data_IF_235172152578
#
_entry.id   IF_235172152578
#
_cell.length_a   1.000
_cell.length_b   1.000
_cell.length_c   1.000
_cell.angle_alpha   90.00
_cell.angle_beta   90.00
_cell.angle_gamma   90.00
#
_symmetry.space_group_name_H-M   'P 1'
#
loop_
_entity.id
_entity.type
_entity.pdbx_description
1 polymer ?
#
# COMPACT_ATOMS: atom_id res chain seq x y z
N UNK A 1 -0.77 13.68 5.71
CA UNK A 1 -0.05 14.17 4.95
C UNK A 1 1.16 13.71 5.33
N UNK A 2 1.81 14.71 6.87
CA UNK A 2 3.45 13.79 6.72
C UNK A 2 3.77 12.65 6.99
N UNK A 3 2.33 12.04 7.89
CA UNK A 3 2.41 10.23 7.39
C UNK A 3 2.78 9.61 6.24
N UNK A 4 1.50 9.83 5.17
CA UNK A 4 1.62 9.52 4.05
C UNK A 4 3.29 9.84 2.87
N UNK A 5 3.76 10.79 3.48
CA UNK A 5 5.20 11.09 3.08
C UNK A 5 5.88 9.97 3.52
N UNK A 6 6.20 10.04 5.22
CA UNK A 6 7.28 8.84 5.58
C UNK A 6 6.30 6.98 5.04
N UNK A 7 5.84 7.18 4.91
CA UNK A 7 5.79 5.69 4.27
C UNK A 7 6.22 5.64 2.83
N UNK A 8 5.95 6.81 2.09
CA UNK A 8 6.23 6.50 0.75
C UNK A 8 8.16 6.57 0.72
N UNK A 9 8.73 7.78 1.61
CA UNK A 9 9.50 7.49 2.09
C UNK A 9 10.77 6.40 2.30
N UNK A 10 10.17 5.38 3.40
CA UNK A 10 10.37 4.18 4.18
C UNK A 10 10.50 2.93 3.01
N UNK A 11 9.47 2.94 2.07
CA UNK A 11 9.02 2.33 0.90
C UNK A 11 9.95 2.35 -0.48
N UNK A 12 9.79 3.51 -0.84
CA UNK A 12 11.04 4.08 -1.36
C UNK A 12 12.45 3.61 -1.21
N UNK A 13 12.94 3.97 0.16
CA UNK A 13 13.70 3.74 0.34
C UNK A 13 14.45 2.03 0.25
N UNK A 14 13.32 1.21 1.26
CA UNK A 14 13.75 -0.11 0.90
C UNK A 14 14.04 -0.87 -0.48
N UNK A 15 13.05 -0.39 -1.19
CA UNK A 15 13.34 -0.60 -2.97
C UNK A 15 14.78 0.06 -3.55
N UNK A 16 15.21 1.01 -2.94
CA UNK A 16 16.34 1.49 -3.29
C UNK A 16 17.88 0.80 -2.46
N UNK A 17 17.46 0.05 -1.62
CA UNK A 17 18.42 -0.83 -0.52
C UNK A 17 18.15 -2.11 -1.36
N UNK A 18 19.36 -2.95 -1.78
CA UNK A 18 19.46 -4.09 -2.65
C UNK A 18 19.80 -4.93 -1.34
N UNK A 19 18.70 -5.49 -0.82
CA UNK A 19 18.24 -6.30 0.05
C UNK A 19 18.49 -7.84 -0.13
N UNK A 20 18.14 -8.10 -1.40
CA UNK A 20 19.06 -9.59 -1.74
C UNK A 20 20.60 -9.67 -1.53
N UNK A 21 21.44 -8.83 -2.21
CA UNK A 21 22.72 -8.37 -1.84
C UNK A 21 23.27 -8.62 -0.49
N UNK A 22 22.38 -7.69 0.70
CA UNK A 22 23.23 -7.99 2.16
C UNK A 22 22.12 -9.01 2.58
N UNK A 23 21.23 -9.44 2.37
CA UNK A 23 20.17 -10.53 3.21
C UNK A 23 20.12 -11.86 2.13
N UNK A 24 20.55 -12.13 1.37
CA UNK A 24 19.89 -12.91 0.59
C UNK A 24 17.95 -12.91 0.19
N UNK A 25 17.80 -14.27 0.44
CA UNK A 25 16.28 -14.73 -0.47
C UNK A 25 15.75 -14.30 0.84
N UNK A 26 16.47 -14.30 2.08
CA UNK A 26 15.37 -13.22 3.25
C UNK A 26 15.01 -12.31 3.37
N UNK A 27 16.47 -11.32 2.55
CA UNK A 27 16.12 -9.83 2.26
C UNK A 27 14.67 -9.37 1.68
N UNK A 28 14.28 -10.20 0.68
CA UNK A 28 13.46 -9.98 -0.38
C UNK A 28 11.89 -10.08 -0.09
N UNK A 29 12.16 -11.25 0.50
CA UNK A 29 10.63 -12.19 1.71
C UNK A 29 10.75 -10.75 2.65
N UNK A 30 11.80 -10.14 3.69
CA UNK A 30 11.77 -8.99 4.15
C UNK A 30 10.81 -8.11 4.10
N UNK A 31 11.23 -7.30 2.64
CA UNK A 31 10.73 -6.25 1.70
C UNK A 31 9.32 -6.19 1.41
N UNK A 32 8.97 -7.42 0.88
CA UNK A 32 8.02 -7.77 0.34
C UNK A 32 6.86 -7.68 1.89
N UNK A 33 7.14 -8.53 2.67
CA UNK A 33 6.31 -8.15 3.98
C UNK A 33 6.22 -7.24 4.61
N UNK A 34 7.18 -6.34 4.65
CA UNK A 34 6.78 -4.96 5.02
C UNK A 34 6.05 -4.10 4.22
N UNK A 35 6.35 -4.08 2.63
CA UNK A 35 5.41 -3.67 1.85
C UNK A 35 3.93 -4.41 1.81
N UNK A 36 3.75 -5.43 2.26
CA UNK A 36 2.40 -5.87 2.51
C UNK A 36 1.96 -5.26 3.81
N UNK A 37 2.65 -4.88 4.69
CA UNK A 37 1.63 -4.63 6.19
C UNK A 37 1.83 -3.12 6.25
N UNK A 38 2.77 -2.39 5.65
CA UNK A 38 2.87 -1.29 6.12
C UNK A 38 1.43 -0.52 5.26
N UNK A 39 0.60 -0.70 3.87
CA UNK A 39 -0.24 0.18 3.42
C UNK A 39 -1.43 -0.14 4.45
N UNK A 40 -1.93 -1.37 4.93
CA UNK A 40 -3.43 -1.46 5.09
C UNK A 40 -3.04 -1.03 7.52
N UNK A 41 -1.91 -1.57 7.55
CA UNK A 41 -1.54 -1.08 9.05
C UNK A 41 -1.54 0.12 9.00
N UNK A 42 -1.01 0.68 8.68
CA UNK A 42 -0.74 2.47 9.05
C UNK A 42 -2.32 3.22 8.66
N UNK A 43 -2.82 3.45 8.20
CA UNK A 43 -4.06 3.57 7.87
C UNK A 43 -4.90 3.20 9.24
N UNK A 44 -4.78 2.20 9.47
CA UNK A 44 -5.81 1.51 10.23
C UNK A 44 -5.35 2.45 11.97
N UNK A 45 -4.07 1.96 12.01
CA UNK A 45 -3.25 2.59 13.25
C UNK A 45 -3.35 4.13 13.11
N UNK A 46 -3.29 4.84 12.53
CA UNK A 46 -3.41 6.36 12.23
C UNK A 46 -5.40 6.73 12.97
N UNK A 47 -5.75 5.94 11.95
CA UNK A 47 -7.18 6.22 11.75
C UNK A 47 -7.81 5.55 13.77
N UNK A 48 -7.39 4.77 14.27
CA UNK A 48 -7.45 4.56 15.42
C UNK A 48 -6.71 5.62 16.42
N UNK A 49 -5.81 6.36 16.06
CA UNK A 49 -5.10 7.50 16.99
C UNK A 49 -5.97 8.89 16.62
N UNK A 50 -5.84 9.14 15.85
CA UNK A 50 -6.04 11.02 15.18
C UNK A 50 -7.52 10.86 14.83
N UNK A 51 -8.17 9.83 14.53
CA UNK A 51 -9.91 10.21 14.34
C UNK A 51 -9.92 11.35 13.17
N UNK A 52 -8.76 11.41 12.27
CA UNK A 52 -9.49 12.58 10.80
C UNK A 52 -9.93 11.47 10.01
N UNK A 53 -11.26 11.34 9.44
CA UNK A 53 -11.82 11.01 8.48
C UNK A 53 -10.64 11.23 7.33
N UNK A 54 -10.53 12.24 6.81
CA UNK A 54 -9.94 13.08 5.65
C UNK A 54 -8.58 12.58 5.79
N UNK A 55 -7.80 13.19 6.73
CA UNK A 55 -6.72 12.56 6.85
C UNK A 55 -6.14 11.23 6.57
N UNK A 56 -7.26 10.27 7.37
CA UNK A 56 -6.60 8.64 7.32
C UNK A 56 -7.21 8.42 6.03
N UNK A 57 -7.90 8.37 4.90
CA UNK A 57 -8.33 8.34 3.28
C UNK A 57 -6.80 8.73 2.49
N UNK A 58 -6.19 9.88 3.02
CA UNK A 58 -4.96 10.26 2.78
C UNK A 58 -3.66 9.09 2.97
N UNK A 59 -4.08 9.14 3.96
CA UNK A 59 -2.81 8.01 4.23
C UNK A 59 -3.10 6.83 3.82
N UNK A 60 -4.20 6.05 3.82
CA UNK A 60 -4.24 5.09 3.08
C UNK A 60 -4.70 4.65 1.41
N UNK A 61 -4.41 5.94 0.56
CA UNK A 61 -4.76 5.90 -0.59
C UNK A 61 -3.62 6.98 -1.30
N UNK A 62 -2.64 7.84 -0.68
CA UNK A 62 -2.02 8.79 -1.37
C UNK A 62 -0.18 7.85 -1.28
N UNK A 63 0.15 7.12 -0.37
CA UNK A 63 1.28 6.41 -0.84
C UNK A 63 1.17 5.43 -1.35
N UNK A 64 -0.20 4.66 -2.04
CA UNK A 64 -0.17 3.49 -2.91
C UNK A 64 -0.36 4.33 -4.19
N UNK A 65 -1.05 5.12 -4.12
CA UNK A 65 -0.93 5.80 -5.74
C UNK A 65 0.47 6.50 -6.07
N UNK A 66 0.91 7.02 -5.14
CA UNK A 66 2.84 7.58 -5.38
C UNK A 66 3.50 6.27 -5.79
N UNK A 67 3.57 5.59 -5.00
CA UNK A 67 4.46 4.18 -4.96
C UNK A 67 3.68 2.84 -6.06
N UNK A 68 2.65 2.53 -6.15
CA UNK A 68 2.35 1.31 -7.14
C UNK A 68 1.96 2.15 -8.24
N UNK A 69 1.33 3.15 -8.21
CA UNK A 69 0.64 3.90 -9.87
C UNK A 69 2.16 4.45 -10.19
N UNK A 70 2.32 5.45 -9.70
CA UNK A 70 3.77 6.14 -10.32
C UNK A 70 4.85 5.22 -10.70
N UNK A 71 4.69 4.70 -9.59
CA UNK A 71 6.41 3.81 -9.42
C UNK A 71 6.06 2.94 -10.73
N UNK A 72 5.01 2.24 -10.84
CA UNK A 72 4.85 1.16 -11.94
C UNK A 72 5.21 1.88 -13.48
N UNK A 73 4.65 2.73 -13.42
CA UNK A 73 4.29 3.89 -14.68
C UNK A 73 5.74 4.59 -15.43
N UNK A 74 6.59 4.72 -14.06
CA UNK A 74 7.56 5.88 -14.64
C UNK A 74 8.89 4.63 -14.51
N UNK A 75 9.06 3.49 -13.56
CA UNK A 75 10.30 3.36 -13.42
C UNK A 75 10.33 1.52 -14.25
N UNK A 76 8.90 1.19 -14.84
CA UNK A 76 9.33 -0.02 -15.54
C UNK A 76 9.30 -1.37 -14.98
N UNK A 77 9.68 -1.17 -13.64
CA UNK A 77 10.34 -2.68 -12.93
C UNK A 77 9.84 -2.90 -11.97
N UNK A 78 8.51 -2.62 -11.31
CA UNK A 78 7.82 -3.39 -9.99
C UNK A 78 7.23 -4.23 -9.96
N UNK A 79 6.60 -4.51 -11.15
CA UNK A 79 5.57 -5.99 -11.58
C UNK A 79 5.40 -6.22 -13.15
N UNK A 80 5.43 -5.28 -14.13
CA UNK A 80 5.48 -5.33 -15.59
C UNK A 80 6.69 -4.85 -16.51
N UNK A 81 7.14 -5.88 -17.07
CA UNK A 81 8.57 -4.90 -17.34
C UNK A 81 8.53 -4.91 -19.03
N UNK A 82 7.69 -4.59 -20.00
CA UNK A 82 6.89 -4.43 -21.65
C UNK A 82 6.31 -3.06 -21.36
N UNK A 83 6.47 -2.82 -22.85
CA UNK A 83 5.78 -1.32 -23.45
C UNK A 83 4.35 -0.61 -22.89
N UNK A 84 4.36 0.39 -22.45
CA UNK A 84 3.16 1.36 -21.95
C UNK A 84 1.81 0.81 -23.08
N UNK A 85 1.29 -0.22 -22.65
CA UNK A 85 0.23 -0.39 -23.64
C UNK A 85 -1.37 0.09 -22.87
N UNK A 86 -2.21 0.56 -23.77
CA UNK A 86 -3.38 0.93 -23.03
C UNK A 86 -4.52 0.31 -22.26
N UNK A 87 -4.07 -1.47 -22.25
CA UNK A 87 -4.42 -2.59 -21.39
C UNK A 87 -3.37 -2.48 -20.27
N UNK A 88 -2.49 -2.72 -20.61
CA UNK A 88 -1.53 -2.43 -19.29
C UNK A 88 -2.37 -0.68 -18.01
N UNK A 89 -2.18 -0.43 -18.61
CA UNK A 89 -2.07 0.84 -17.98
C UNK A 89 -3.13 0.75 -17.11
N UNK A 90 -4.54 0.35 -18.02
CA UNK A 90 -5.51 0.25 -16.75
C UNK A 90 -5.71 -0.97 -15.83
N UNK A 91 -4.86 -2.21 -15.99
CA UNK A 91 -4.34 -2.91 -15.31
C UNK A 91 -3.77 -2.32 -13.82
N UNK A 92 -2.99 -1.71 -14.34
CA UNK A 92 -2.22 -0.58 -13.34
C UNK A 92 -3.14 0.05 -12.40
N UNK A 93 -3.78 1.11 -13.19
CA UNK A 93 -4.89 1.67 -12.29
C UNK A 93 -5.99 0.67 -11.58
N UNK A 94 -6.62 -0.46 -12.17
CA UNK A 94 -7.55 -1.05 -11.68
C UNK A 94 -6.66 -1.60 -10.70
N UNK A 95 -5.76 -2.28 -10.27
CA UNK A 95 -4.63 -2.24 -9.23
C UNK A 95 -4.74 -1.46 -8.21
N UNK A 96 -4.26 -0.67 -8.59
CA UNK A 96 -3.93 0.61 -7.76
C UNK A 96 -4.85 1.60 -7.34
N UNK A 97 -6.13 1.64 -7.67
CA UNK A 97 -7.57 2.16 -7.16
C UNK A 97 -8.10 0.56 -6.21
N UNK A 98 -8.33 -0.22 -6.33
CA UNK A 98 -8.57 -1.40 -5.30
C UNK A 98 -7.74 -1.58 -4.25
N UNK A 99 -6.77 -1.30 -4.13
CA UNK A 99 -5.52 -1.00 -3.08
C UNK A 99 -5.95 0.02 -2.46
N UNK A 100 -6.13 1.11 -2.93
CA UNK A 100 -6.14 2.26 -2.18
C UNK A 100 -7.70 2.71 -1.49
N UNK A 101 -8.71 1.77 -2.58
CA UNK A 101 -9.85 1.96 -1.73
C UNK A 101 -9.79 1.06 -0.73
N UNK A 102 -9.29 0.09 -0.57
CA UNK A 102 -9.05 -1.04 0.69
C UNK A 102 -8.20 -0.16 1.93
N UNK A 103 -6.92 0.11 1.50
CA UNK A 103 -6.32 0.72 2.51
C UNK A 103 -7.23 1.97 3.21
N UNK A 104 -8.36 2.74 2.30
CA UNK A 104 -8.47 4.17 2.86
C UNK A 104 -10.31 3.28 3.79
N UNK A 105 -10.44 2.77 3.05
CA UNK A 105 -11.66 2.07 3.45
C UNK A 105 -11.66 1.38 4.90
N UNK A 106 -10.21 0.85 5.20
CA UNK A 106 -9.47 0.36 6.65
C UNK A 106 -9.15 1.22 7.92
N UNK A 107 -9.06 2.47 7.12
CA UNK A 107 -8.58 3.36 7.70
C UNK A 107 -9.60 4.24 8.39
N UNK A 108 -10.80 4.40 7.10
CA UNK A 108 -11.83 5.15 7.56
C UNK A 108 -12.78 4.58 8.58
N UNK A 109 -12.96 3.48 8.92
CA UNK A 109 -13.38 2.92 9.93
C UNK A 109 -13.09 2.88 10.66
N UNK A 110 -11.51 2.65 10.92
CA UNK A 110 -10.79 2.95 12.33
C UNK A 110 -11.27 3.90 12.82
N UNK A 111 -10.99 5.30 12.31
CA UNK A 111 -11.30 6.21 12.84
C UNK A 111 -12.28 7.11 13.83
N UNK A 112 -13.73 5.79 13.19
CA UNK A 112 -14.66 5.73 14.42
C UNK A 112 -14.42 4.98 15.61
N UNK A 113 -13.70 4.87 15.69
CA UNK A 113 -13.12 4.52 17.62
C UNK A 113 -14.06 3.50 18.19
N UNK A 114 -14.85 2.98 17.58
CA UNK A 114 -15.90 1.70 17.95
C UNK A 114 -15.44 0.27 17.79
N UNK A 115 -15.26 -0.26 18.52
CA UNK A 115 -15.05 -1.56 18.36
C UNK A 115 -15.66 -2.26 17.21
N UNK A 116 -16.98 -2.43 16.85
CA UNK A 116 -16.95 -2.95 15.72
C UNK A 116 -16.50 -2.45 14.38
N UNK A 117 -16.02 -1.03 14.65
CA UNK A 117 -16.03 -0.47 13.05
C UNK A 117 -14.10 -1.11 13.44
N UNK A 118 -13.54 -1.01 14.25
CA UNK A 118 -12.06 -1.47 14.30
C UNK A 118 -12.15 -3.25 13.51
N UNK A 119 -13.13 -3.60 13.72
CA UNK A 119 -13.12 -4.99 13.49
C UNK A 119 -13.63 -4.85 11.59
N UNK A 120 -14.49 -4.07 11.46
CA UNK A 120 -14.69 -4.01 9.95
C UNK A 120 -13.20 -3.62 9.07
N UNK A 121 -12.15 -2.71 10.28
CA UNK A 121 -10.98 -2.09 9.45
C UNK A 121 -10.06 -2.81 9.43
N UNK A 122 -9.92 -3.86 10.23
CA UNK A 122 -9.16 -5.55 10.00
C UNK A 122 -9.47 -6.16 9.17
N UNK A 123 -10.68 -6.13 9.01
CA UNK A 123 -11.70 -7.32 8.31
C UNK A 123 -11.08 -6.30 6.59
N UNK A 124 -11.09 -4.97 6.50
CA UNK A 124 -10.46 -4.69 5.36
C UNK A 124 -9.36 -4.70 5.02
N UNK A 125 -8.62 -4.80 6.07
CA UNK A 125 -6.95 -5.07 6.06
C UNK A 125 -6.36 -6.30 6.00
N UNK A 126 -7.19 -7.33 6.04
CA UNK A 126 -7.11 -8.70 5.52
C UNK A 126 -7.46 -9.21 4.27
N UNK A 127 -8.89 -8.17 3.29
CA UNK A 127 -9.24 -8.41 1.87
C UNK A 127 -7.95 -7.62 1.16
N UNK A 128 -7.31 -6.65 1.70
CA UNK A 128 -5.98 -5.96 1.09
C UNK A 128 -5.00 -6.94 0.30
N UNK A 129 -4.65 -8.14 1.65
CA UNK A 129 -4.04 -9.18 1.21
C UNK A 129 -3.54 -9.91 -0.15
N UNK A 130 -5.19 -10.70 -0.41
CA UNK A 130 -5.37 -11.05 -1.80
C UNK A 130 -4.64 -10.20 -2.74
N UNK A 131 -5.32 -9.21 -2.76
CA UNK A 131 -5.38 -7.93 -4.26
C UNK A 131 -3.81 -7.76 -4.19
N UNK A 132 -2.86 -7.46 -2.77
CA UNK A 132 -1.55 -7.20 -3.38
C UNK A 132 -0.96 -8.27 -4.26
N UNK A 133 -1.10 -9.62 -3.50
CA UNK A 133 -0.14 -10.70 -4.09
C UNK A 133 -0.41 -10.87 -5.42
N UNK A 134 -1.93 -10.46 -6.02
CA UNK A 134 -2.28 -10.72 -7.11
C UNK A 134 -1.27 -9.93 -8.26
N UNK A 135 -0.93 -8.94 -7.86
CA UNK A 135 0.24 -8.38 -8.52
C UNK A 135 1.76 -8.57 -8.13
N UNK A 136 1.64 -9.63 -7.63
CA UNK A 136 3.37 -9.96 -7.75
C UNK A 136 3.67 -11.40 -8.58
N UNK A 137 2.48 -11.98 -9.44
CA UNK A 137 2.56 -13.22 -9.80
C UNK A 137 2.88 -12.74 -10.71
#
# INVERSE_FOLDING_TARGET
MIISFVVVCIVAGLETIDLYRIFGTYGEIFGTVINLLIFPVTPIIYGWIVKDKIGVIIVGTVPIFILLFFGNLFFGNLIYKDDLNISRFLTILVYAVSLATFGGLAGYFSSKREFKYLIISIFFGILWIPVFLSGIN
#
